data_IF_218426627832
#
_entry.id   IF_218426627832
#
_cell.length_a   1.000
_cell.length_b   1.000
_cell.length_c   1.000
_cell.angle_alpha   90.00
_cell.angle_beta   90.00
_cell.angle_gamma   90.00
#
_symmetry.space_group_name_H-M   'P 1'
#
loop_
_entity.id
_entity.type
_entity.pdbx_description
1 polymer ?
#
# COMPACT_ATOMS: atom_id res chain seq x y z
N UNK A 1 -29.28 15.66 -14.16
CA UNK A 1 -30.19 14.23 -13.86
C UNK A 1 -30.25 13.80 -12.46
N UNK A 2 -31.10 13.13 -11.58
CA UNK A 2 -30.86 12.72 -10.62
C UNK A 2 -30.20 11.45 -10.31
N UNK A 3 -29.27 11.25 -9.14
CA UNK A 3 -29.32 9.79 -9.43
C UNK A 3 -30.39 8.69 -9.12
N UNK A 4 -31.41 8.69 -8.88
CA UNK A 4 -32.53 8.37 -8.89
C UNK A 4 -32.35 7.94 -10.62
N UNK A 5 -32.32 9.07 -11.10
CA UNK A 5 -33.11 8.89 -12.75
C UNK A 5 -31.88 8.47 -13.41
N UNK A 6 -30.38 8.19 -13.03
CA UNK A 6 -29.82 7.61 -13.63
C UNK A 6 -29.59 6.29 -13.05
N UNK A 7 -29.67 5.93 -11.71
CA UNK A 7 -29.57 4.50 -11.50
C UNK A 7 -30.91 3.50 -11.85
N UNK A 8 -32.12 4.08 -12.19
CA UNK A 8 -33.18 3.34 -12.25
C UNK A 8 -33.24 2.64 -14.25
N UNK A 9 -32.57 3.93 -14.80
CA UNK A 9 -32.49 3.70 -16.09
C UNK A 9 -30.56 3.23 -16.68
N UNK A 10 -29.67 2.66 -15.79
CA UNK A 10 -29.04 2.37 -15.85
C UNK A 10 -28.49 1.04 -16.68
N UNK A 11 -29.49 0.36 -16.45
CA UNK A 11 -28.79 -1.12 -17.39
C UNK A 11 -29.85 -1.03 -18.42
N UNK A 12 -31.08 -0.15 -18.68
CA UNK A 12 -31.68 -0.26 -20.45
C UNK A 12 -30.55 0.91 -21.29
N UNK A 13 -29.44 1.56 -20.99
CA UNK A 13 -28.59 1.92 -21.70
C UNK A 13 -27.54 1.53 -22.26
N UNK A 14 -27.08 1.95 -23.20
CA UNK A 14 -25.64 0.95 -23.98
C UNK A 14 -24.66 1.95 -22.84
N UNK A 15 -23.45 1.33 -22.96
CA UNK A 15 -22.60 1.19 -22.04
C UNK A 15 -22.24 3.02 -22.31
N UNK A 16 -21.64 3.62 -23.65
CA UNK A 16 -21.58 4.68 -23.39
C UNK A 16 -22.62 5.62 -23.39
N UNK A 17 -23.60 5.64 -23.22
CA UNK A 17 -24.70 6.60 -23.04
C UNK A 17 -24.62 6.41 -21.16
N UNK A 18 -24.37 5.45 -20.35
CA UNK A 18 -24.32 5.23 -19.05
C UNK A 18 -22.97 6.32 -18.79
N UNK A 19 -22.02 5.91 -19.55
CA UNK A 19 -20.97 6.99 -19.13
C UNK A 19 -20.95 8.22 -19.37
N UNK A 20 -21.61 8.66 -20.54
CA UNK A 20 -22.03 10.31 -21.06
C UNK A 20 -22.87 11.01 -19.70
N UNK A 21 -23.95 9.93 -19.79
CA UNK A 21 -25.03 10.57 -18.50
C UNK A 21 -24.66 10.81 -16.88
N UNK A 22 -23.20 10.13 -16.87
CA UNK A 22 -23.09 9.77 -15.07
C UNK A 22 -22.42 11.72 -15.29
N UNK A 23 -21.34 12.27 -16.04
CA UNK A 23 -21.33 13.60 -16.04
C UNK A 23 -22.61 14.41 -15.60
N UNK A 24 -23.63 14.31 -16.04
CA UNK A 24 -24.55 14.91 -15.23
C UNK A 24 -25.55 14.90 -13.94
N UNK A 25 -25.19 13.66 -13.96
CA UNK A 25 -25.46 13.49 -12.22
C UNK A 25 -24.37 14.18 -11.13
N UNK A 26 -25.37 15.18 -10.55
CA UNK A 26 -24.89 15.92 -9.72
C UNK A 26 -24.55 15.54 -8.33
N UNK A 27 -25.09 14.89 -7.77
CA UNK A 27 -25.29 14.16 -6.55
C UNK A 27 -25.35 12.40 -6.74
N UNK A 28 -24.45 11.82 -6.21
CA UNK A 28 -24.36 10.54 -6.08
C UNK A 28 -25.45 9.76 -4.91
N UNK A 29 -25.43 8.41 -5.30
CA UNK A 29 -26.65 7.80 -4.44
C UNK A 29 -25.96 7.19 -2.78
N UNK A 30 -26.60 6.25 -2.64
CA UNK A 30 -26.52 5.09 -1.44
C UNK A 30 -24.59 4.60 -1.86
N UNK A 31 -24.25 4.60 -0.72
CA UNK A 31 -22.92 3.98 -0.77
C UNK A 31 -22.89 2.56 -2.07
N UNK A 32 -23.75 1.66 -1.95
CA UNK A 32 -24.29 0.42 -2.14
C UNK A 32 -24.49 0.35 -3.48
N UNK A 33 -25.59 1.22 -3.88
CA UNK A 33 -25.44 1.93 -5.74
C UNK A 33 -24.35 2.35 -6.26
N UNK A 34 -23.45 2.80 -5.51
CA UNK A 34 -22.81 3.97 -6.37
C UNK A 34 -21.51 2.73 -6.33
N UNK A 35 -21.09 1.62 -5.42
CA UNK A 35 -20.18 0.77 -5.67
C UNK A 35 -20.98 -0.30 -6.60
N UNK A 36 -21.90 -0.31 -7.24
CA UNK A 36 -22.43 -1.30 -8.09
C UNK A 36 -22.41 -0.70 -9.00
N UNK A 37 -22.41 0.67 -9.05
CA UNK A 37 -22.42 1.06 -10.41
C UNK A 37 -20.56 1.06 -10.94
N UNK A 38 -19.60 1.61 -9.72
CA UNK A 38 -18.12 1.34 -9.91
C UNK A 38 -17.73 0.23 -10.32
N UNK A 39 -18.33 -1.46 -10.15
CA UNK A 39 -18.18 -2.49 -10.47
C UNK A 39 -18.63 -2.73 -11.55
N UNK A 40 -19.61 -2.13 -12.35
CA UNK A 40 -20.57 -2.18 -14.23
C UNK A 40 -19.27 -2.14 -14.54
N UNK A 41 -18.30 -1.18 -14.23
CA UNK A 41 -17.36 -0.52 -14.93
C UNK A 41 -15.88 -0.49 -14.93
N UNK A 42 -15.49 -1.78 -13.44
CA UNK A 42 -14.32 -2.35 -13.16
C UNK A 42 -13.11 -2.57 -14.25
N UNK A 43 -14.12 -3.29 -15.16
CA UNK A 43 -12.87 -4.06 -16.02
C UNK A 43 -12.80 -3.46 -16.70
N UNK A 44 -13.24 -2.55 -17.96
CA UNK A 44 -13.15 -1.85 -19.09
C UNK A 44 -12.76 -0.30 -18.96
N UNK A 45 -13.18 0.29 -17.86
CA UNK A 45 -13.40 1.86 -17.74
C UNK A 45 -12.56 2.41 -16.66
N UNK A 46 -11.52 2.26 -16.04
CA UNK A 46 -11.17 2.17 -14.53
C UNK A 46 -10.65 3.58 -14.54
N UNK A 47 -10.73 4.95 -15.50
CA UNK A 47 -10.86 5.96 -15.53
C UNK A 47 -12.21 6.76 -15.09
N UNK A 48 -13.34 6.20 -15.11
CA UNK A 48 -14.57 6.26 -14.81
C UNK A 48 -15.04 5.71 -13.35
N UNK A 49 -14.37 4.29 -12.88
CA UNK A 49 -14.01 3.89 -11.86
C UNK A 49 -13.23 4.92 -10.76
N UNK A 50 -12.20 5.78 -11.14
CA UNK A 50 -11.33 6.59 -10.67
C UNK A 50 -12.33 7.91 -10.23
N UNK A 51 -12.90 8.54 -11.27
CA UNK A 51 -13.92 9.73 -11.52
C UNK A 51 -15.11 9.79 -10.59
N UNK A 52 -15.90 8.50 -10.42
CA UNK A 52 -16.71 8.32 -9.34
C UNK A 52 -16.36 8.21 -8.12
N UNK A 53 -15.42 7.20 -7.49
CA UNK A 53 -14.27 7.16 -6.13
C UNK A 53 -13.84 8.55 -5.74
N UNK A 54 -13.31 9.62 -6.63
CA UNK A 54 -13.32 11.21 -6.13
C UNK A 54 -14.26 12.14 -5.61
N UNK A 55 -15.50 11.89 -6.93
CA UNK A 55 -16.67 12.57 -6.70
C UNK A 55 -17.52 11.90 -5.02
N UNK A 56 -17.01 10.73 -4.61
CA UNK A 56 -17.69 9.84 -3.52
C UNK A 56 -16.94 10.69 -2.30
N UNK A 57 -15.21 11.00 -2.31
CA UNK A 57 -14.67 11.22 -1.61
C UNK A 57 -15.23 12.74 -1.29
N UNK A 58 -15.41 14.04 -2.31
CA UNK A 58 -15.98 15.06 -2.11
C UNK A 58 -17.68 15.31 -1.12
N UNK A 59 -18.26 14.20 -2.23
CA UNK A 59 -19.99 14.03 -1.48
C UNK A 59 -19.75 13.35 0.11
N UNK A 60 -18.53 13.06 0.59
CA UNK A 60 -18.23 12.21 2.09
C UNK A 60 -19.01 10.93 2.04
N UNK A 61 -19.02 10.24 0.98
CA UNK A 61 -19.65 9.05 1.04
C UNK A 61 -18.99 8.07 1.79
N UNK A 62 -19.49 7.07 2.62
CA UNK A 62 -19.39 6.56 3.34
C UNK A 62 -19.76 4.85 2.83
N UNK A 63 -18.93 3.88 2.58
CA UNK A 63 -18.81 2.81 2.20
C UNK A 63 -18.59 1.76 3.28
N UNK A 64 -19.09 0.79 2.98
CA UNK A 64 -18.69 -0.63 3.90
C UNK A 64 -16.97 -1.09 2.96
N UNK A 65 -16.55 -2.10 3.96
CA UNK A 65 -15.34 -2.66 4.08
C UNK A 65 -15.63 -3.30 2.77
N UNK A 66 -16.39 -4.27 2.42
CA UNK A 66 -16.91 -4.62 1.25
C UNK A 66 -16.98 -4.55 0.01
N UNK A 67 -17.50 -3.12 -0.12
CA UNK A 67 -17.53 -2.54 -1.30
C UNK A 67 -16.22 -2.05 -1.65
N UNK A 68 -15.31 -1.88 -0.52
CA UNK A 68 -14.21 -0.98 -1.45
C UNK A 68 -13.19 -2.41 -1.34
N UNK A 69 -12.99 -3.47 -0.98
CA UNK A 69 -12.65 -4.30 -1.30
C UNK A 69 -12.29 -4.82 -2.69
N UNK A 70 -14.06 -4.86 -3.24
CA UNK A 70 -14.32 -5.53 -4.27
C UNK A 70 -13.87 -4.72 -5.30
N UNK A 71 -13.62 -3.80 -5.33
CA UNK A 71 -13.43 -2.73 -6.14
C UNK A 71 -11.39 -2.57 -6.32
N UNK A 72 -11.08 -3.28 -5.56
CA UNK A 72 -9.29 -2.92 -5.21
C UNK A 72 -8.39 -3.15 -6.47
N UNK A 73 -8.93 -4.29 -7.43
CA UNK A 73 -7.59 -4.50 -8.60
C UNK A 73 -8.46 -3.27 -9.77
N UNK A 74 -9.57 -2.64 -9.23
CA UNK A 74 -10.10 -1.23 -10.52
C UNK A 74 -10.34 -0.09 -10.01
N UNK A 75 -9.58 0.54 -9.15
CA UNK A 75 -9.70 2.24 -8.60
C UNK A 75 -7.69 1.78 -8.44
N UNK A 76 -8.05 3.07 -8.70
CA UNK A 76 -6.05 3.94 -7.92
C UNK A 76 -6.40 3.77 -6.46
N UNK A 77 -5.08 2.67 -6.02
CA UNK A 77 -4.89 2.87 -4.57
C UNK A 77 -5.08 3.77 -3.59
N UNK A 78 -4.23 5.14 -4.07
CA UNK A 78 -4.26 6.21 -3.62
C UNK A 78 -5.73 6.44 -3.53
N UNK A 79 -6.70 6.72 -4.41
CA UNK A 79 -8.33 6.49 -4.10
C UNK A 79 -9.05 5.62 -3.08
N UNK A 80 -8.55 4.33 -3.37
CA UNK A 80 -8.77 3.24 -2.14
C UNK A 80 -8.51 3.42 -0.78
N UNK A 81 -7.37 3.88 -0.87
CA UNK A 81 -6.80 4.30 0.89
C UNK A 81 -7.74 5.75 1.44
N UNK A 82 -8.22 6.26 0.34
CA UNK A 82 -8.61 7.58 1.01
C UNK A 82 -10.19 7.11 1.06
N UNK A 83 -10.69 6.61 0.12
CA UNK A 83 -12.11 5.85 0.42
C UNK A 83 -12.14 5.30 2.23
N UNK A 84 -11.35 4.40 1.91
CA UNK A 84 -11.21 3.51 3.57
C UNK A 84 -11.04 4.36 4.74
N UNK A 85 -10.32 5.45 4.21
CA UNK A 85 -10.21 6.33 5.66
C UNK A 85 -10.84 7.01 6.13
N UNK A 86 -12.11 7.81 4.94
CA UNK A 86 -13.01 8.20 4.75
C UNK A 86 -14.28 7.29 5.66
N UNK A 87 -14.14 5.89 5.38
CA UNK A 87 -15.68 5.02 5.97
C UNK A 87 -14.94 4.42 6.89
N UNK A 88 -13.89 4.88 7.54
CA UNK A 88 -13.50 3.57 8.58
C UNK A 88 -14.38 3.90 10.00
N UNK A 89 -15.62 4.56 10.07
CA UNK A 89 -16.49 4.86 11.01
C UNK A 89 -16.99 3.59 11.14
N UNK A 90 -17.30 3.01 10.06
CA UNK A 90 -18.43 2.05 9.73
C UNK A 90 -17.54 0.52 9.77
N UNK A 91 -15.67 0.21 9.69
CA UNK A 91 -15.52 -0.64 9.63
C UNK A 91 -15.77 -1.38 11.12
N UNK A 92 -15.93 -2.83 11.39
CA UNK A 92 -15.42 -3.17 12.59
C UNK A 92 -14.27 -3.87 12.47
N UNK A 93 -13.38 -4.45 13.31
CA UNK A 93 -12.53 -5.06 13.48
C UNK A 93 -12.47 -6.17 12.77
N UNK A 94 -13.23 -6.98 12.43
CA UNK A 94 -13.00 -8.02 11.80
C UNK A 94 -12.57 -7.39 10.09
N UNK A 95 -13.74 -6.45 9.90
CA UNK A 95 -13.40 -5.99 8.33
C UNK A 95 -11.70 -5.19 8.10
N UNK A 96 -11.33 -4.65 9.45
CA UNK A 96 -9.55 -4.19 9.33
C UNK A 96 -8.94 -5.24 8.71
N UNK A 97 -8.99 -6.49 9.20
CA UNK A 97 -8.22 -7.38 9.34
C UNK A 97 -8.54 -8.11 7.65
N UNK A 98 -9.80 -8.11 7.44
CA UNK A 98 -10.00 -8.74 5.75
C UNK A 98 -9.36 -7.60 4.97
N UNK A 99 -9.16 -6.38 4.81
CA UNK A 99 -8.50 -5.21 4.64
C UNK A 99 -7.27 -5.19 4.62
N UNK A 100 -6.14 -6.32 5.17
CA UNK A 100 -4.73 -6.66 5.31
C UNK A 100 -4.57 -7.31 3.96
N UNK A 101 -3.22 -6.89 3.39
CA UNK A 101 -3.46 -7.65 2.22
C UNK A 101 -3.71 -6.65 0.90
N UNK A 102 -4.95 -5.86 0.95
CA UNK A 102 -5.66 -5.27 0.07
C UNK A 102 -5.23 -3.94 0.45
N UNK A 103 -5.05 -3.10 1.15
CA UNK A 103 -4.44 -1.81 1.16
C UNK A 103 -2.85 -1.57 1.81
N UNK A 104 -2.35 -0.77 1.49
CA UNK A 104 -0.58 -0.91 2.12
C UNK A 104 -0.66 -0.55 3.25
N UNK A 105 0.00 -1.42 3.85
CA UNK A 105 0.27 -1.47 5.51
C UNK A 105 0.36 -0.08 6.50
N UNK A 106 0.55 1.00 5.82
CA UNK A 106 0.84 2.23 6.85
C UNK A 106 -0.67 2.82 6.28
N UNK A 107 -1.54 2.39 5.69
CA UNK A 107 -2.68 2.71 5.53
C UNK A 107 -3.46 1.68 6.62
N UNK A 108 -3.64 0.94 6.89
CA UNK A 108 -4.02 -1.10 7.73
C UNK A 108 -3.81 -0.09 9.11
N UNK A 109 -2.12 0.27 9.63
CA UNK A 109 -2.09 1.10 10.83
C UNK A 109 -2.76 2.48 11.05
N UNK A 110 -2.95 3.45 10.06
CA UNK A 110 -3.70 4.52 10.43
C UNK A 110 -5.35 4.05 10.49
N UNK A 111 -6.14 3.11 9.65
CA UNK A 111 -7.48 2.24 10.29
C UNK A 111 -7.65 2.24 11.55
N UNK A 112 -6.70 1.10 12.33
CA UNK A 112 -6.61 0.56 13.30
C UNK A 112 -6.45 1.94 14.47
N UNK A 113 -5.54 2.40 14.08
CA UNK A 113 -5.42 4.22 15.04
C UNK A 113 -6.68 4.83 14.59
N UNK A 114 -6.94 5.31 13.87
CA UNK A 114 -8.29 5.84 13.44
C UNK A 114 -9.68 5.57 14.62
N UNK A 115 -9.35 4.18 14.23
CA UNK A 115 -10.42 2.94 15.26
C UNK A 115 -10.30 3.36 17.05
N UNK A 116 -9.32 3.48 16.99
CA UNK A 116 -8.56 3.41 18.77
C UNK A 116 -8.11 2.09 19.07
N UNK A 117 -8.21 0.98 17.88
CA UNK A 117 -7.77 -0.14 18.15
C UNK A 117 -5.87 -0.47 18.53
N UNK A 118 -5.79 -1.56 19.15
CA UNK A 118 -4.39 -1.83 19.03
C UNK A 118 -3.66 -2.26 17.82
N UNK A 119 -2.92 -1.67 17.32
CA UNK A 119 -2.19 -2.22 16.11
C UNK A 119 -1.68 -3.29 16.06
N UNK A 120 -1.93 -4.20 15.15
CA UNK A 120 -1.49 -5.70 15.24
C UNK A 120 0.39 -5.89 15.16
N UNK A 121 0.73 -6.55 15.54
CA UNK A 121 2.28 -6.71 16.04
C UNK A 121 3.22 -6.68 15.24
N UNK A 122 2.33 -7.87 13.90
CA UNK A 122 3.44 -7.37 12.73
C UNK A 122 3.62 -6.44 11.71
N UNK A 123 2.72 -5.27 12.07
CA UNK A 123 2.90 -3.79 11.60
C UNK A 123 3.95 -2.70 12.58
N UNK A 124 3.86 -3.27 13.26
CA UNK A 124 4.33 -2.73 14.58
C UNK A 124 6.32 -3.11 14.24
N UNK A 125 6.49 -1.96 13.35
CA UNK A 125 8.28 -1.88 13.28
C UNK A 125 8.77 -1.87 14.40
N UNK A 126 9.76 -2.78 15.01
CA UNK A 126 10.61 -3.29 16.34
C UNK A 126 11.11 -2.10 16.53
N UNK A 127 11.21 -1.06 17.34
CA UNK A 127 11.50 0.21 17.76
C UNK A 127 12.33 -0.91 19.18
N UNK A 128 12.92 -1.26 18.38
CA UNK A 128 14.70 -1.70 19.50
C UNK A 128 15.48 -0.23 19.70
N UNK A 129 14.91 0.89 20.73
CA UNK A 129 15.27 2.04 20.91
C UNK A 129 17.04 1.66 21.43
N UNK A 130 17.91 2.22 20.75
CA UNK A 130 19.30 2.86 21.05
C UNK A 130 19.49 3.96 20.43
N UNK A 131 19.44 5.05 21.18
CA UNK A 131 19.68 6.83 20.81
C UNK A 131 20.92 6.55 20.76
N UNK A 132 21.80 6.31 19.47
CA UNK A 132 23.50 6.96 18.90
C UNK A 132 23.09 7.63 17.98
N UNK A 133 22.89 8.88 17.77
CA UNK A 133 23.37 10.19 16.90
C UNK A 133 24.17 9.65 15.67
N UNK A 134 23.35 10.35 14.46
CA UNK A 134 24.21 10.30 13.06
C UNK A 134 23.58 11.47 12.31
N UNK A 135 23.92 12.45 12.06
CA UNK A 135 23.91 13.43 11.15
C UNK A 135 23.81 12.90 9.41
N UNK A 136 23.09 13.37 8.91
CA UNK A 136 22.70 13.83 7.59
C UNK A 136 23.08 12.64 6.37
N UNK A 137 22.93 12.00 5.89
CA UNK A 137 22.60 11.61 4.06
C UNK A 137 21.49 11.57 3.53
N UNK A 138 21.12 12.70 2.43
CA UNK A 138 19.46 12.99 2.48
C UNK A 138 19.12 12.38 0.97
N UNK A 139 18.12 12.04 1.09
CA UNK A 139 17.03 11.94 0.30
C UNK A 139 15.66 12.78 0.48
N UNK A 140 15.13 13.58 -0.32
CA UNK A 140 14.35 14.78 -0.20
C UNK A 140 13.30 13.71 -0.33
N UNK A 141 11.63 13.70 0.51
CA UNK A 141 10.65 13.25 0.75
C UNK A 141 9.98 13.93 -0.42
N UNK A 142 9.23 13.31 -1.39
CA UNK A 142 8.64 13.85 -2.64
C UNK A 142 7.42 14.47 -1.47
N UNK A 143 7.10 15.10 -1.37
CA UNK A 143 5.60 16.03 -1.35
C UNK A 143 4.56 16.09 -0.12
N UNK A 144 4.55 17.42 0.05
CA UNK A 144 2.86 17.81 0.56
C UNK A 144 3.46 17.32 2.25
N UNK A 145 4.60 17.92 3.33
CA UNK A 145 4.36 18.18 4.47
C UNK A 145 5.59 19.35 4.64
N UNK A 146 5.79 20.07 4.36
CA UNK A 146 7.31 20.97 4.41
C UNK A 146 7.12 22.47 5.19
N UNK A 147 6.14 22.39 6.43
CA UNK A 147 5.45 23.49 6.75
C UNK A 147 5.71 23.74 8.52
N UNK A 148 6.39 22.64 9.07
CA UNK A 148 5.99 23.01 10.75
C UNK A 148 7.32 22.71 11.20
N UNK A 149 8.92 22.49 10.96
CA UNK A 149 10.09 21.82 11.68
C UNK A 149 10.89 23.33 11.35
N UNK A 150 10.74 24.15 12.16
CA UNK A 150 12.39 25.42 12.04
C UNK A 150 11.96 26.06 13.11
N UNK A 151 12.47 25.73 14.31
CA UNK A 151 13.06 26.17 15.16
C UNK A 151 13.50 24.79 16.13
N UNK A 152 14.76 25.29 16.45
CA UNK A 152 15.71 24.38 17.42
C UNK A 152 16.31 23.34 16.10
N UNK A 153 17.69 22.93 16.54
CA UNK A 153 18.66 24.05 16.90
C UNK A 153 20.01 24.05 16.67
N UNK A 154 20.50 24.94 17.10
CA UNK A 154 22.31 24.88 16.67
C UNK A 154 23.51 24.45 17.64
N UNK A 155 24.34 23.88 16.63
CA UNK A 155 25.36 23.54 17.96
C UNK A 155 26.40 22.22 17.25
N UNK A 156 27.64 22.51 16.42
CA UNK A 156 28.82 21.93 16.55
C UNK A 156 29.51 20.40 17.21
N UNK A 157 29.67 19.55 16.35
CA UNK A 157 31.30 18.99 16.71
C UNK A 157 31.20 17.54 16.28
N UNK A 158 31.99 17.22 15.35
CA UNK A 158 32.49 15.82 14.59
C UNK A 158 34.18 15.69 15.13
N UNK A 159 34.79 14.87 16.36
CA UNK A 159 35.50 13.95 15.80
C UNK A 159 35.94 12.75 16.64
N UNK A 160 36.33 11.93 15.24
CA UNK A 160 37.29 10.84 15.69
C UNK A 160 36.65 9.36 16.02
N UNK A 161 36.76 8.10 15.23
CA UNK A 161 37.41 7.30 15.98
C UNK A 161 36.54 5.68 15.61
N UNK A 162 37.74 5.16 14.27
CA UNK A 162 37.61 3.97 13.69
C UNK A 162 37.73 2.94 14.72
N UNK A 163 36.84 1.73 15.15
CA UNK A 163 37.12 0.29 15.12
C UNK A 163 36.10 -0.73 14.93
N UNK A 164 37.01 -1.75 13.86
CA UNK A 164 36.24 -2.85 13.59
C UNK A 164 35.60 -3.48 14.48
N UNK A 165 34.14 -4.67 14.55
CA UNK A 165 33.55 -5.39 15.02
C UNK A 165 32.72 -6.13 14.00
N UNK A 166 33.26 -7.46 13.31
CA UNK A 166 32.67 -7.82 12.66
C UNK A 166 31.97 -9.10 14.06
N UNK A 167 30.80 -9.11 13.95
CA UNK A 167 29.74 -9.99 14.67
C UNK A 167 29.07 -10.61 13.59
N UNK A 168 29.57 -11.41 12.81
CA UNK A 168 28.71 -12.27 11.57
C UNK A 168 28.44 -13.48 12.66
N UNK A 169 26.61 -13.42 12.27
CA UNK A 169 26.21 -14.90 12.45
C UNK A 169 26.81 -15.35 11.32
N UNK A 170 26.58 -16.96 10.82
CA UNK A 170 27.26 -17.36 9.54
C UNK A 170 26.18 -17.48 8.89
N UNK A 171 26.36 -16.87 7.78
CA UNK A 171 25.22 -16.76 6.81
C UNK A 171 25.39 -18.04 6.16
N UNK A 172 24.06 -18.34 5.98
CA UNK A 172 24.46 -20.01 4.99
C UNK A 172 25.11 -19.88 3.48
N UNK A 173 24.60 -18.41 2.98
CA UNK A 173 24.60 -18.36 1.85
C UNK A 173 25.07 -17.26 1.37
N UNK A 174 26.21 -16.87 0.40
CA UNK A 174 26.96 -16.09 -0.43
C UNK A 174 26.77 -15.48 -1.62
N UNK A 175 27.09 -13.94 -1.91
CA UNK A 175 26.98 -13.44 -3.23
C UNK A 175 27.80 -14.36 -4.06
N UNK A 176 27.05 -14.59 -5.22
CA UNK A 176 27.47 -15.62 -6.29
C UNK A 176 26.92 -17.42 -5.90
N UNK A 177 26.12 -17.23 -4.54
CA UNK A 177 25.55 -18.70 -4.97
C UNK A 177 24.24 -18.81 -5.64
N UNK A 178 24.30 -19.84 -5.95
CA UNK A 178 23.25 -20.67 -6.64
C UNK A 178 22.46 -21.03 -5.82
N UNK A 179 20.70 -20.63 -5.54
CA UNK A 179 19.67 -20.92 -4.94
C UNK A 179 18.33 -21.21 -5.50
N UNK A 180 17.32 -22.39 -5.31
CA UNK A 180 16.46 -22.23 -5.24
C UNK A 180 15.42 -21.59 -3.96
N UNK A 181 14.49 -20.58 -4.92
CA UNK A 181 13.44 -20.21 -4.81
C UNK A 181 12.39 -21.40 -4.11
N UNK A 182 12.31 -21.81 -2.69
CA UNK A 182 11.89 -23.13 -2.14
C UNK A 182 9.64 -22.66 -2.78
N UNK A 183 9.32 -21.89 -2.63
CA UNK A 183 7.65 -21.19 -3.21
C UNK A 183 7.59 -21.13 -4.24
N UNK A 184 8.60 -20.70 -5.24
CA UNK A 184 8.44 -20.20 -6.41
C UNK A 184 8.74 -21.89 -7.39
N UNK A 185 9.58 -22.86 -6.42
CA UNK A 185 10.20 -23.81 -7.61
C UNK A 185 11.46 -23.39 -8.31
N UNK A 186 11.44 -21.91 -8.69
CA UNK A 186 12.68 -21.31 -9.89
C UNK A 186 14.06 -20.63 -9.08
N UNK A 187 15.07 -21.36 -9.58
CA UNK A 187 16.81 -20.98 -8.96
C UNK A 187 16.74 -19.42 -9.56
N UNK A 188 17.62 -18.99 -9.16
CA UNK A 188 18.22 -17.83 -9.28
C UNK A 188 19.69 -17.56 -8.19
N UNK A 189 20.56 -16.92 -8.62
CA UNK A 189 21.86 -16.61 -8.21
C UNK A 189 21.62 -14.88 -7.30
N UNK A 190 22.28 -15.08 -6.22
CA UNK A 190 22.62 -14.17 -4.90
C UNK A 190 23.80 -13.41 -5.61
N UNK A 191 23.08 -11.89 -5.38
CA UNK A 191 23.83 -10.80 -5.93
C UNK A 191 23.89 -10.11 -4.86
N UNK A 192 23.34 -9.92 -3.75
CA UNK A 192 23.82 -9.38 -2.60
C UNK A 192 22.98 -9.44 -1.64
N UNK A 193 23.56 -8.99 -0.22
CA UNK A 193 22.98 -8.96 0.75
C UNK A 193 22.98 -8.38 2.11
N UNK A 194 21.77 -7.90 2.13
CA UNK A 194 21.32 -6.24 2.62
C UNK A 194 20.77 -7.01 3.99
N UNK A 195 21.63 -6.64 5.38
CA UNK A 195 21.11 -7.29 6.61
C UNK A 195 20.71 -8.73 6.82
N UNK A 196 19.46 -9.42 6.27
CA UNK A 196 19.16 -10.58 7.09
C UNK A 196 18.42 -11.15 5.38
N UNK A 197 18.32 -10.45 4.56
CA UNK A 197 17.96 -10.53 3.10
C UNK A 197 18.90 -10.67 2.07
N UNK A 198 18.49 -11.57 1.73
CA UNK A 198 19.52 -12.05 0.39
C UNK A 198 18.69 -11.64 -0.78
N UNK A 199 19.47 -10.80 -1.98
CA UNK A 199 18.98 -10.62 -3.34
C UNK A 199 18.81 -11.50 -3.83
N UNK A 200 18.28 -11.77 -4.59
CA UNK A 200 18.48 -12.90 -5.72
C UNK A 200 18.09 -12.68 -6.89
N UNK A 201 18.67 -12.68 -7.85
CA UNK A 201 18.90 -12.91 -9.64
C UNK A 201 18.39 -14.11 -9.83
N UNK A 202 17.27 -13.87 -10.59
CA UNK A 202 16.49 -14.76 -11.53
C UNK A 202 16.23 -14.65 -12.88
N UNK A 203 16.29 -15.51 -13.61
CA UNK A 203 16.06 -15.55 -15.52
C UNK A 203 17.04 -14.32 -15.90
N UNK A 204 18.56 -14.76 -15.76
CA UNK A 204 19.64 -14.45 -16.23
C UNK A 204 19.49 -12.80 -16.05
N UNK A 205 18.71 -12.12 -14.70
CA UNK A 205 19.21 -10.87 -14.31
C UNK A 205 18.08 -9.61 -14.54
N UNK A 206 16.98 -10.39 -15.69
CA UNK A 206 15.73 -9.74 -16.26
C UNK A 206 14.82 -9.40 -14.32
N UNK A 207 15.24 -10.48 -13.59
CA UNK A 207 14.23 -9.68 -12.19
C UNK A 207 15.32 -9.94 -10.94
N UNK A 208 14.71 -9.59 -10.07
CA UNK A 208 15.78 -9.28 -8.54
C UNK A 208 14.81 -8.97 -7.74
N UNK A 209 15.41 -10.05 -6.79
CA UNK A 209 13.52 -10.29 -5.54
C UNK A 209 14.71 -10.29 -4.17
N UNK A 210 14.21 -9.85 -3.20
CA UNK A 210 14.97 -10.10 -1.71
C UNK A 210 14.04 -11.48 -0.91
N UNK A 211 15.04 -12.11 -0.52
CA UNK A 211 14.96 -13.31 0.26
C UNK A 211 15.29 -13.70 1.63
N UNK A 212 14.19 -13.93 2.74
CA UNK A 212 14.84 -14.74 3.64
C UNK A 212 15.65 -15.72 3.68
N UNK A 213 17.14 -16.48 4.06
CA UNK A 213 17.45 -17.85 4.46
C UNK A 213 16.40 -18.86 4.19
N UNK A 214 14.66 -18.87 5.22
CA UNK A 214 14.46 -19.80 5.13
C UNK A 214 13.72 -20.12 3.99
N UNK A 215 13.90 -19.00 2.86
CA UNK A 215 12.85 -19.31 1.83
C UNK A 215 13.88 -19.95 0.35
N UNK A 216 15.08 -20.03 0.84
CA UNK A 216 16.01 -20.34 0.31
C UNK A 216 16.60 -21.54 0.47
N UNK A 217 16.87 -22.55 -0.67
CA UNK A 217 17.90 -24.04 -0.77
C UNK A 217 18.97 -23.87 -1.35
N UNK A 218 20.27 -24.15 -1.24
CA UNK A 218 21.19 -23.96 -2.01
C UNK A 218 21.16 -25.40 -3.30
N UNK A 219 20.81 -24.62 -4.49
CA UNK A 219 20.84 -25.24 -5.92
C UNK A 219 22.44 -25.60 -6.40
N UNK A 220 22.64 -26.57 -6.90
CA UNK A 220 23.95 -27.06 -7.66
C UNK A 220 24.29 -26.84 -9.00
#
# INVERSE_FOLDING_TARGET
>A
MTWADYYDKFYDWAESTRISKLSSVDKLGSADEVAEVMLEFAYDHEDVVNRIARKALEQRIVFTADNIRDLTNSIDPELQAKLAIQSVSLFSKEDLLLMEGFLDDDVIVKLYKLKGLPVPEVFIEDESAEDINSETAGKQPSGFFSRLATAFAVGEGVRRGVNDATGNKPRRFRVGDRVLVKYRGQEGTVVDINGDLYMVSMRDGAFVDSYTESQLQKAW
#
